data_IF_527567343608
#
_entry.id   IF_527567343608
#
_cell.length_a   1.000
_cell.length_b   1.000
_cell.length_c   1.000
_cell.angle_alpha   90.00
_cell.angle_beta   90.00
_cell.angle_gamma   90.00
#
_symmetry.space_group_name_H-M   'P 1'
#
loop_
_entity.id
_entity.type
_entity.pdbx_description
1 polymer ?
#
# COMPACT_ATOMS: atom_id res chain seq x y z
N UNK A 1 -64.39 -29.11 14.00
CA UNK A 1 -65.61 -28.10 13.89
C UNK A 1 -65.14 -27.15 14.50
N UNK A 2 -66.21 -25.74 14.26
CA UNK A 2 -66.28 -24.68 14.48
C UNK A 2 -64.34 -23.46 14.89
N UNK A 3 -64.33 -22.87 13.13
CA UNK A 3 -65.75 -21.91 12.97
C UNK A 3 -65.94 -20.77 13.70
N UNK A 4 -65.07 -19.93 14.02
CA UNK A 4 -65.46 -18.02 13.68
C UNK A 4 -65.55 -17.34 14.41
N UNK A 5 -64.81 -16.57 14.24
CA UNK A 5 -65.13 -14.52 14.04
C UNK A 5 -65.15 -14.20 15.28
N UNK A 6 -64.89 -13.19 15.91
CA UNK A 6 -64.96 -11.46 15.84
C UNK A 6 -64.19 -10.71 15.64
N UNK A 7 -63.51 -9.69 15.12
CA UNK A 7 -63.91 -8.49 14.42
C UNK A 7 -63.51 -7.49 15.63
N UNK A 8 -62.77 -6.65 15.29
CA UNK A 8 -63.06 -5.04 15.34
C UNK A 8 -62.41 -4.78 16.53
N UNK A 9 -61.53 -3.51 16.87
CA UNK A 9 -61.77 -1.82 17.48
C UNK A 9 -60.09 -1.83 17.03
N UNK A 10 -60.55 -0.73 15.62
CA UNK A 10 -59.54 0.64 15.39
C UNK A 10 -59.73 1.30 16.54
N UNK A 11 -58.01 1.52 16.99
CA UNK A 11 -57.99 3.40 17.63
C UNK A 11 -56.62 3.67 16.96
N UNK A 12 -56.83 4.15 15.70
CA UNK A 12 -56.21 5.75 15.54
C UNK A 12 -56.00 6.30 16.96
N UNK A 13 -54.69 6.37 17.21
CA UNK A 13 -53.68 7.38 18.55
C UNK A 13 -52.85 7.79 17.54
N UNK A 14 -53.60 9.30 16.85
CA UNK A 14 -52.30 10.33 15.96
C UNK A 14 -51.44 10.75 17.28
N UNK A 15 -50.52 11.21 16.69
CA UNK A 15 -49.76 12.38 16.91
C UNK A 15 -48.87 12.40 18.60
N UNK A 16 -47.82 11.99 18.69
CA UNK A 16 -46.95 12.86 20.03
C UNK A 16 -45.39 12.79 18.94
N UNK A 17 -45.30 13.87 17.67
CA UNK A 17 -43.97 14.58 17.66
C UNK A 17 -43.05 14.92 18.95
N UNK A 18 -42.42 14.28 19.16
CA UNK A 18 -41.34 14.10 20.10
C UNK A 18 -39.47 14.56 19.66
N UNK A 19 -38.98 15.77 19.92
CA UNK A 19 -38.05 16.07 19.09
C UNK A 19 -36.90 14.75 19.60
N UNK A 20 -36.47 14.25 18.65
CA UNK A 20 -35.41 13.02 18.49
C UNK A 20 -34.32 13.15 19.49
N UNK A 21 -33.50 12.15 20.00
CA UNK A 21 -32.55 12.39 20.56
C UNK A 21 -31.14 13.21 19.60
N UNK A 22 -30.09 13.92 20.15
CA UNK A 22 -29.01 14.26 19.53
C UNK A 22 -28.46 12.75 19.35
N UNK A 23 -28.04 13.05 18.03
CA UNK A 23 -27.17 11.74 17.05
C UNK A 23 -26.32 11.66 18.05
N UNK A 24 -25.64 10.51 18.38
CA UNK A 24 -24.37 9.77 18.70
C UNK A 24 -23.53 9.91 18.20
N UNK A 25 -22.54 10.95 17.82
CA UNK A 25 -21.44 11.15 16.95
C UNK A 25 -21.06 9.51 17.02
N UNK A 26 -21.24 8.71 15.83
CA UNK A 26 -20.42 7.62 15.85
C UNK A 26 -18.82 8.32 15.88
N UNK A 27 -17.83 8.10 16.45
CA UNK A 27 -16.73 8.77 16.43
C UNK A 27 -15.92 7.64 15.63
N UNK A 28 -16.33 8.07 14.48
CA UNK A 28 -15.31 8.03 13.15
C UNK A 28 -13.64 7.80 13.87
N UNK A 29 -13.11 6.35 13.53
CA UNK A 29 -12.04 6.00 13.96
C UNK A 29 -11.39 6.71 13.11
N UNK A 30 -10.62 7.89 13.81
CA UNK A 30 -9.60 9.03 12.48
C UNK A 30 -9.00 8.23 11.54
N UNK A 31 -9.22 8.16 10.50
CA UNK A 31 -7.98 7.18 9.67
C UNK A 31 -6.98 8.70 9.52
N UNK A 32 -5.90 8.03 10.51
CA UNK A 32 -4.68 9.30 11.00
C UNK A 32 -4.38 9.49 9.15
N UNK A 33 -4.42 10.49 9.20
CA UNK A 33 -4.05 11.16 7.33
C UNK A 33 -2.44 10.44 6.89
N UNK A 34 -2.10 10.04 5.82
CA UNK A 34 -0.80 9.15 5.57
C UNK A 34 0.54 10.73 6.18
N UNK A 35 1.11 9.81 7.13
CA UNK A 35 2.32 10.32 7.22
C UNK A 35 3.21 11.87 6.65
N UNK A 36 2.51 12.87 7.04
CA UNK A 36 3.08 13.81 6.68
C UNK A 36 4.62 13.43 7.01
N UNK A 37 5.26 13.09 5.79
CA UNK A 37 6.76 13.39 6.01
C UNK A 37 7.04 14.72 6.06
N UNK A 38 7.23 14.94 7.26
CA UNK A 38 7.63 16.33 7.51
C UNK A 38 9.07 16.89 6.99
N UNK A 39 8.45 17.86 5.59
CA UNK A 39 9.33 18.09 4.90
C UNK A 39 10.74 19.41 5.61
N UNK A 40 11.12 19.33 6.55
CA UNK A 40 11.85 20.26 7.47
C UNK A 40 13.62 19.73 6.73
N UNK A 41 13.94 20.81 6.37
CA UNK A 41 15.42 20.89 5.33
C UNK A 41 15.77 19.96 4.54
N UNK A 42 15.13 20.53 3.39
CA UNK A 42 16.50 20.88 2.05
C UNK A 42 17.24 20.24 1.82
N UNK A 43 17.11 18.46 1.57
CA UNK A 43 17.87 17.78 1.05
C UNK A 43 17.12 17.49 -0.64
N UNK A 44 17.58 18.39 -1.01
CA UNK A 44 17.65 17.98 -2.76
C UNK A 44 17.90 16.66 -2.92
N UNK A 45 17.09 15.45 -2.73
CA UNK A 45 17.40 13.79 -2.48
C UNK A 45 17.46 13.77 -4.33
N UNK A 46 18.97 13.75 -5.01
CA UNK A 46 18.82 13.79 -6.24
C UNK A 46 17.51 12.80 -6.52
N UNK A 47 16.86 13.16 -7.55
CA UNK A 47 15.47 12.50 -7.90
C UNK A 47 15.96 10.68 -7.61
N UNK A 48 15.34 10.50 -7.03
CA UNK A 48 15.01 8.75 -6.25
C UNK A 48 15.57 7.66 -7.85
N UNK A 49 15.24 8.50 -9.48
CA UNK A 49 15.58 8.20 -10.56
C UNK A 49 16.97 8.51 -11.04
N UNK A 50 17.54 9.12 -10.98
CA UNK A 50 18.80 9.62 -10.84
C UNK A 50 19.83 8.67 -10.00
N UNK A 51 19.46 8.16 -8.92
CA UNK A 51 20.34 7.47 -7.78
C UNK A 51 20.15 6.12 -8.18
N UNK A 52 19.13 5.75 -8.82
CA UNK A 52 18.83 4.47 -9.33
C UNK A 52 19.85 4.19 -10.64
N UNK A 53 19.65 5.03 -11.69
CA UNK A 53 20.27 5.03 -12.37
C UNK A 53 21.84 4.68 -12.58
N UNK A 54 22.27 6.21 -11.48
CA UNK A 54 23.75 5.80 -11.50
C UNK A 54 24.34 4.64 -11.03
N UNK A 55 23.49 3.60 -9.80
CA UNK A 55 24.02 2.51 -9.26
C UNK A 55 23.87 1.76 -10.27
N UNK A 56 22.81 1.81 -10.95
CA UNK A 56 22.30 0.35 -11.71
C UNK A 56 23.16 0.61 -12.70
N UNK A 57 24.09 2.10 -13.56
CA UNK A 57 25.02 1.57 -14.39
C UNK A 57 25.99 0.81 -14.17
N UNK A 58 26.87 1.58 -12.50
CA UNK A 58 27.88 1.31 -12.03
C UNK A 58 27.64 -0.46 -11.85
N UNK A 59 26.62 -1.17 -11.33
CA UNK A 59 26.74 -2.57 -10.88
C UNK A 59 26.50 -3.25 -12.57
N UNK A 60 25.54 -2.69 -13.23
CA UNK A 60 25.65 -3.56 -14.57
C UNK A 60 27.30 -3.28 -15.30
N UNK A 61 27.71 -2.51 -15.58
CA UNK A 61 29.01 -2.42 -16.25
C UNK A 61 29.96 -3.53 -15.25
N UNK A 62 30.02 -3.05 -13.94
CA UNK A 62 31.20 -4.01 -12.59
C UNK A 62 30.44 -5.55 -13.42
N UNK A 63 29.32 -5.64 -13.42
CA UNK A 63 29.25 -8.04 -13.44
C UNK A 63 29.18 -7.99 -15.15
N UNK A 64 29.04 -7.07 -16.29
CA UNK A 64 29.00 -7.86 -17.26
C UNK A 64 30.03 -7.08 -18.08
N UNK A 65 30.90 -6.32 -18.17
CA UNK A 65 32.00 -5.58 -18.51
C UNK A 65 33.20 -6.00 -17.79
N UNK A 66 33.56 -7.36 -17.89
CA UNK A 66 35.02 -7.43 -17.46
C UNK A 66 36.28 -7.76 -17.98
N UNK A 67 36.41 -7.16 -19.82
CA UNK A 67 37.42 -7.29 -20.07
C UNK A 67 37.18 -6.15 -21.14
N UNK A 68 38.41 -5.30 -21.10
CA UNK A 68 38.90 -3.75 -21.74
C UNK A 68 39.97 -3.94 -23.08
N UNK A 69 39.31 -5.07 -23.89
CA UNK A 69 40.12 -5.10 -25.23
C UNK A 69 39.49 -4.29 -26.28
N UNK A 70 38.50 -3.97 -26.12
CA UNK A 70 37.94 -2.77 -26.98
C UNK A 70 36.65 -1.64 -26.27
N UNK A 71 36.78 -0.56 -27.15
CA UNK A 71 35.88 0.79 -26.41
C UNK A 71 34.49 0.33 -26.85
N UNK A 72 34.22 -0.65 -27.51
CA UNK A 72 32.90 -1.08 -28.11
C UNK A 72 32.14 -2.22 -27.15
N UNK A 73 31.44 -2.11 -26.85
CA UNK A 73 30.68 -3.62 -25.99
C UNK A 73 30.57 -4.20 -27.13
N UNK A 74 31.19 -5.71 -26.96
CA UNK A 74 31.04 -6.58 -27.42
C UNK A 74 29.30 -7.64 -27.51
N UNK A 75 29.04 -8.33 -28.27
CA UNK A 75 27.91 -9.17 -28.29
C UNK A 75 27.62 -9.37 -26.71
N UNK A 76 28.24 -10.17 -26.14
CA UNK A 76 28.27 -10.72 -25.27
C UNK A 76 27.56 -9.79 -24.06
N UNK A 77 28.74 -8.83 -23.71
CA UNK A 77 28.61 -7.58 -22.63
C UNK A 77 27.13 -7.00 -23.10
N UNK A 78 26.91 -6.54 -24.62
CA UNK A 78 25.56 -5.76 -24.73
C UNK A 78 24.42 -6.61 -24.32
N UNK A 79 24.45 -8.13 -24.48
CA UNK A 79 23.17 -9.09 -24.31
C UNK A 79 23.24 -9.28 -22.30
N UNK A 80 24.32 -9.29 -21.85
CA UNK A 80 24.77 -9.21 -20.27
C UNK A 80 23.62 -7.97 -19.59
N UNK A 81 24.22 -7.06 -20.03
CA UNK A 81 23.73 -5.51 -19.77
C UNK A 81 22.16 -5.43 -19.49
N UNK A 82 21.91 -5.61 -21.04
CA UNK A 82 19.97 -6.06 -20.91
C UNK A 82 19.71 -7.04 -19.97
N UNK A 83 19.94 -7.94 -19.59
CA UNK A 83 19.42 -8.69 -19.47
C UNK A 83 19.94 -8.53 -17.20
N UNK A 84 20.92 -7.77 -17.06
CA UNK A 84 21.13 -7.16 -15.95
C UNK A 84 20.04 -6.08 -15.23
N UNK A 85 19.71 -5.29 -16.46
CA UNK A 85 19.01 -3.92 -16.45
C UNK A 85 17.58 -4.39 -15.74
N UNK A 86 17.35 -5.46 -16.72
CA UNK A 86 15.62 -6.15 -16.70
C UNK A 86 15.75 -7.00 -15.35
N UNK A 87 16.24 -7.69 -15.09
CA UNK A 87 16.83 -8.38 -13.74
C UNK A 87 16.51 -7.49 -12.38
N UNK A 88 17.44 -6.58 -12.43
CA UNK A 88 17.72 -5.45 -11.63
C UNK A 88 16.28 -4.74 -11.29
N UNK A 89 15.82 -3.92 -12.87
CA UNK A 89 14.16 -3.19 -12.55
C UNK A 89 13.19 -4.33 -11.35
N UNK A 90 13.21 -5.65 -12.20
CA UNK A 90 12.55 -6.69 -11.18
C UNK A 90 12.19 -6.78 -9.79
N UNK A 91 13.93 -7.09 -9.58
CA UNK A 91 13.90 -7.33 -8.52
C UNK A 91 13.96 -5.71 -7.45
N UNK A 92 14.19 -5.03 -7.68
CA UNK A 92 13.75 -3.36 -7.07
C UNK A 92 12.80 -3.64 -6.69
N UNK A 93 11.79 -3.76 -7.70
CA UNK A 93 10.19 -3.79 -8.16
C UNK A 93 9.28 -4.46 -6.82
N UNK A 94 10.13 -5.76 -6.34
CA UNK A 94 9.64 -7.02 -5.49
C UNK A 94 9.78 -6.65 -4.78
N UNK A 95 11.12 -6.21 -4.36
CA UNK A 95 11.62 -5.80 -2.56
C UNK A 95 10.81 -4.67 -2.56
N UNK A 96 10.67 -4.02 -3.01
CA UNK A 96 9.86 -2.58 -2.84
C UNK A 96 8.30 -2.94 -2.70
N UNK A 97 7.80 -4.34 -3.13
CA UNK A 97 6.15 -4.72 -2.72
C UNK A 97 6.39 -5.34 -1.52
N UNK A 98 7.36 -6.22 -1.19
CA UNK A 98 7.54 -6.67 0.02
C UNK A 98 7.72 -5.82 1.06
N UNK A 99 8.89 -4.33 1.40
CA UNK A 99 8.77 -3.48 2.06
C UNK A 99 7.18 -2.70 2.51
N UNK A 100 6.64 -2.59 0.94
CA UNK A 100 5.07 -1.96 1.59
C UNK A 100 4.28 -2.90 2.14
N UNK A 101 4.80 -3.83 2.55
CA UNK A 101 3.49 -4.81 3.01
C UNK A 101 3.83 -4.27 4.39
N UNK A 102 5.29 -4.63 5.37
CA UNK A 102 5.34 -4.49 6.08
C UNK A 102 5.56 -3.16 6.65
N UNK A 103 5.33 -1.96 5.82
CA UNK A 103 5.19 -0.45 6.02
C UNK A 103 3.98 -0.50 6.94
N UNK A 104 3.09 -1.16 6.02
CA UNK A 104 1.53 -0.84 6.39
C UNK A 104 1.40 -1.48 8.12
N UNK A 105 0.60 -0.30 9.02
CA UNK A 105 0.59 -0.67 10.40
C UNK A 105 0.07 -2.00 10.70
N UNK A 106 -1.32 -2.25 10.38
CA UNK A 106 -2.35 -3.66 10.33
C UNK A 106 -1.18 -4.90 10.58
N UNK A 107 -0.31 -4.68 9.43
CA UNK A 107 0.43 -6.10 9.66
C UNK A 107 1.04 -6.87 10.88
N UNK A 108 0.94 -5.67 11.58
CA UNK A 108 1.71 -5.87 12.90
C UNK A 108 0.63 -5.87 14.28
N UNK A 109 -0.42 -6.54 13.79
CA UNK A 109 -1.74 -6.74 15.01
C UNK A 109 -2.71 -7.93 14.77
N UNK A 110 -1.50 -9.30 14.11
CA UNK A 110 -2.19 -10.48 14.05
C UNK A 110 -0.81 -11.16 14.99
N UNK A 111 -1.04 -10.90 15.99
CA UNK A 111 0.14 -11.63 17.27
C UNK A 111 -0.42 -12.17 18.71
N UNK A 112 -1.44 -11.74 18.53
CA UNK A 112 -2.29 -11.97 20.16
C UNK A 112 -3.37 -12.59 20.05
N UNK A 113 -3.96 -13.78 20.16
CA UNK A 113 -4.78 -14.64 20.86
C UNK A 113 -4.70 -16.01 20.12
N UNK A 114 -3.42 -17.14 21.06
CA UNK A 114 -3.84 -18.77 20.75
C UNK A 114 -3.22 -19.28 22.40
N UNK A 115 -4.48 -19.48 23.33
CA UNK A 115 -4.33 -19.87 24.64
C UNK A 115 -5.49 -20.67 24.88
N UNK A 116 -5.93 -21.77 24.51
CA UNK A 116 -6.63 -22.43 24.83
C UNK A 116 -6.12 -24.35 25.30
#
# INVERSE_FOLDING_TARGET
>A
GHQRRRRRRRRRRQRGGGPGPPGRHHRQPQASPPLSISSSNGVTCPSRRIRLYTWLSHRCFSDCVTTFYRKTLGKREGDCVRACVRKYQLATAASAARFNKLADPSAAADDEDEDD
#
